data_IF_094878881378
#
_entry.id   IF_094878881378
#
_cell.length_a   1.000
_cell.length_b   1.000
_cell.length_c   1.000
_cell.angle_alpha   90.00
_cell.angle_beta   90.00
_cell.angle_gamma   90.00
#
_symmetry.space_group_name_H-M   'P 1'
#
loop_
_entity.id
_entity.type
_entity.pdbx_description
1 polymer ?
#
# COMPACT_ATOMS: atom_id res chain seq x y z
N UNK A 1 -7.89 9.50 -26.99
CA UNK A 1 -6.94 9.37 -26.63
C UNK A 1 -7.08 8.34 -25.25
N UNK A 2 -6.90 7.19 -24.76
CA UNK A 2 -7.05 6.36 -23.63
C UNK A 2 -5.99 6.93 -22.43
N UNK A 3 -6.71 7.60 -21.45
CA UNK A 3 -6.15 8.10 -20.42
C UNK A 3 -5.53 7.54 -19.34
N UNK A 4 -4.01 8.11 -19.07
CA UNK A 4 -2.74 6.63 -18.53
C UNK A 4 -3.14 6.00 -17.20
N UNK A 5 -4.75 6.27 -16.39
CA UNK A 5 -5.27 5.40 -15.93
C UNK A 5 -5.93 4.35 -16.30
N UNK A 6 -6.24 3.93 -17.45
CA UNK A 6 -7.02 3.19 -17.78
C UNK A 6 -6.35 1.61 -17.53
N UNK A 7 -4.77 1.89 -18.21
CA UNK A 7 -3.84 0.29 -17.97
C UNK A 7 -3.59 -0.63 -16.74
N UNK A 8 -3.94 0.43 -15.32
CA UNK A 8 -4.13 -0.14 -13.99
C UNK A 8 -5.22 -0.31 -13.66
N UNK A 9 -6.25 -0.28 -14.00
CA UNK A 9 -7.72 -0.05 -13.97
C UNK A 9 -8.44 -1.56 -14.66
N UNK A 10 -8.28 -2.09 -15.21
CA UNK A 10 -8.52 -3.10 -15.84
C UNK A 10 -8.03 -4.15 -15.31
N UNK A 11 -6.92 -4.45 -15.14
CA UNK A 11 -5.92 -5.14 -13.74
C UNK A 11 -6.85 -5.17 -12.61
N UNK A 12 -7.14 -4.25 -12.15
CA UNK A 12 -7.86 -4.14 -11.01
C UNK A 12 -9.12 -4.83 -10.90
N UNK A 13 -9.46 -4.42 -11.72
CA UNK A 13 -11.46 -4.59 -11.98
C UNK A 13 -11.27 -5.87 -12.09
N UNK A 14 -9.92 -7.13 -13.05
CA UNK A 14 -10.05 -8.49 -12.43
C UNK A 14 -9.42 -9.00 -11.44
N UNK A 15 -8.91 -8.55 -10.55
CA UNK A 15 -8.34 -8.88 -9.34
C UNK A 15 -9.10 -9.30 -8.39
N UNK A 16 -8.64 -10.21 -7.59
CA UNK A 16 -10.01 -11.27 -6.64
C UNK A 16 -9.40 -10.44 -5.35
N UNK A 17 -10.74 -10.18 -4.76
CA UNK A 17 -10.86 -9.40 -4.13
C UNK A 17 -11.36 -10.63 -3.06
N UNK A 18 -12.33 -11.73 -3.08
CA UNK A 18 -13.17 -12.22 -2.46
C UNK A 18 -11.81 -13.60 -1.54
N UNK A 19 -10.86 -14.09 -2.15
CA UNK A 19 -9.84 -14.75 -1.48
C UNK A 19 -9.47 -14.41 -0.02
N UNK A 20 -9.56 -15.20 0.55
CA UNK A 20 -8.78 -14.60 2.11
C UNK A 20 -7.50 -14.72 1.76
N UNK A 21 -7.01 -13.33 2.43
CA UNK A 21 -5.35 -13.32 2.09
C UNK A 21 -4.91 -14.27 3.89
N UNK A 22 -6.02 -14.83 4.32
CA UNK A 22 -4.86 -15.05 5.98
C UNK A 22 -5.56 -16.48 5.94
N UNK A 23 -4.07 -17.16 6.13
CA UNK A 23 -3.62 -18.81 6.08
C UNK A 23 -3.89 -18.89 7.71
N UNK A 24 -4.79 -20.16 8.32
CA UNK A 24 -5.16 -20.34 9.04
C UNK A 24 -4.29 -21.78 9.94
N UNK A 25 -3.18 -22.08 9.32
CA UNK A 25 -2.69 -23.17 9.42
C UNK A 25 -1.52 -23.58 10.82
N UNK A 26 -1.57 -22.69 11.39
CA UNK A 26 -0.53 -22.38 12.57
C UNK A 26 -1.35 -21.62 13.73
N UNK A 27 -0.48 -21.62 14.84
CA UNK A 27 -1.05 -20.70 16.44
C UNK A 27 -1.48 -19.09 16.13
N UNK A 28 -0.93 -18.52 14.99
CA UNK A 28 -0.75 -17.64 14.38
C UNK A 28 -1.66 -17.45 13.14
N UNK A 29 -2.76 -16.38 12.61
CA UNK A 29 -2.79 -16.32 10.92
C UNK A 29 -1.96 -15.56 10.63
N UNK A 30 -1.37 -16.36 9.43
CA UNK A 30 -0.05 -15.88 8.34
C UNK A 30 -0.74 -15.02 7.11
N UNK A 31 -0.47 -13.98 6.69
CA UNK A 31 -0.71 -13.18 5.77
C UNK A 31 -0.08 -13.38 4.85
N UNK A 32 -0.96 -13.51 3.54
CA UNK A 32 -0.37 -13.91 2.28
C UNK A 32 -0.46 -12.42 1.05
N UNK A 33 0.08 -12.12 0.36
CA UNK A 33 0.23 -11.37 -0.33
C UNK A 33 -0.03 -11.61 -2.33
N UNK A 34 -0.21 -10.90 -2.68
CA UNK A 34 -1.01 -11.03 -4.21
C UNK A 34 -0.13 -10.69 -5.30
N UNK A 35 0.92 -11.46 -5.44
CA UNK A 35 2.75 -11.49 -5.91
C UNK A 35 2.18 -11.39 -7.40
N UNK A 36 1.32 -12.30 -7.81
CA UNK A 36 0.94 -12.29 -9.32
C UNK A 36 0.45 -10.57 -9.97
N UNK A 37 -0.64 -10.39 -9.00
CA UNK A 37 -1.19 -9.31 -8.96
C UNK A 37 -0.07 -8.01 -9.21
N UNK A 38 0.82 -7.91 -8.26
CA UNK A 38 1.94 -6.82 -8.22
C UNK A 38 2.46 -7.10 -9.18
N UNK A 39 3.25 -8.01 -9.93
CA UNK A 39 4.14 -8.38 -10.92
C UNK A 39 3.31 -7.89 -12.04
N UNK A 40 1.71 -8.03 -12.16
CA UNK A 40 1.38 -7.66 -13.66
C UNK A 40 1.22 -6.19 -14.00
N UNK A 41 0.84 -5.36 -12.50
CA UNK A 41 0.76 -4.01 -12.04
C UNK A 41 2.06 -3.36 -12.54
N UNK A 42 3.07 -4.42 -11.89
CA UNK A 42 4.23 -3.59 -12.30
C UNK A 42 5.25 -3.76 -13.27
N UNK A 43 4.68 -5.12 -14.05
CA UNK A 43 4.60 -5.42 -15.50
C UNK A 43 4.39 -3.90 -16.85
N UNK A 44 3.12 -3.38 -16.65
CA UNK A 44 2.58 -1.94 -17.31
C UNK A 44 3.50 -1.30 -17.55
N UNK A 45 3.91 -0.86 -16.46
CA UNK A 45 4.90 0.93 -16.83
C UNK A 45 6.65 0.27 -17.62
N UNK A 46 6.72 -0.94 -16.91
CA UNK A 46 7.93 -1.47 -17.64
C UNK A 46 7.86 -1.69 -19.07
N UNK A 47 6.74 -2.46 -19.31
CA UNK A 47 6.77 -2.45 -20.67
C UNK A 47 6.64 -1.27 -21.79
N UNK A 48 5.42 -0.57 -21.15
CA UNK A 48 5.59 1.18 -22.13
C UNK A 48 6.63 1.94 -21.71
N UNK A 49 8.41 0.87 -21.17
CA UNK A 49 9.33 1.75 -20.99
C UNK A 49 8.77 3.38 -20.04
N UNK A 50 8.27 3.17 -19.58
CA UNK A 50 7.89 4.80 -18.66
C UNK A 50 8.91 5.15 -18.17
N UNK A 51 9.40 6.19 -17.88
CA UNK A 51 10.82 6.79 -17.07
C UNK A 51 10.24 6.63 -15.27
N UNK A 52 11.27 6.88 -15.24
CA UNK A 52 11.30 6.72 -13.12
C UNK A 52 10.52 8.12 -13.26
N UNK A 53 10.36 9.02 -13.71
CA UNK A 53 10.26 10.39 -13.62
C UNK A 53 8.81 10.53 -13.62
N UNK A 54 8.24 9.71 -14.91
CA UNK A 54 6.59 9.41 -14.70
C UNK A 54 5.80 8.76 -13.52
N UNK A 55 6.67 7.96 -12.62
CA UNK A 55 5.59 8.06 -11.70
C UNK A 55 4.30 6.26 -11.57
N UNK A 56 4.77 6.48 -12.58
CA UNK A 56 4.29 4.97 -13.62
C UNK A 56 3.73 3.39 -12.36
N UNK A 57 5.41 3.29 -12.38
CA UNK A 57 6.02 2.59 -11.02
C UNK A 57 5.09 2.63 -10.07
N UNK A 58 5.46 3.96 -9.48
CA UNK A 58 4.96 4.04 -7.91
C UNK A 58 3.57 4.28 -8.12
N UNK A 59 2.67 4.42 -8.68
CA UNK A 59 1.23 3.97 -8.78
C UNK A 59 0.93 3.12 -8.99
N UNK A 60 1.50 1.61 -9.52
CA UNK A 60 1.80 0.62 -9.63
C UNK A 60 1.61 0.31 -8.36
N UNK A 61 2.68 0.35 -7.70
CA UNK A 61 2.72 0.01 -6.16
C UNK A 61 1.75 0.06 -5.26
N UNK A 62 1.20 1.70 -5.23
CA UNK A 62 0.13 2.02 -4.71
C UNK A 62 -0.82 1.77 -4.67
N UNK A 63 -1.54 1.01 -6.08
CA UNK A 63 -2.14 0.56 -6.43
C UNK A 63 -2.59 -0.93 -5.66
N UNK A 64 -1.49 -1.58 -5.80
CA UNK A 64 -1.02 -3.24 -5.15
C UNK A 64 -1.53 -3.15 -4.03
N UNK A 65 -1.26 -1.58 -3.06
CA UNK A 65 -1.05 -1.85 -1.85
C UNK A 65 -2.29 -1.69 -1.01
N UNK A 66 -2.87 -0.66 -1.81
CA UNK A 66 -4.67 -0.40 -1.31
C UNK A 66 -5.18 -1.81 -2.34
N UNK A 67 -5.14 -2.54 -2.94
CA UNK A 67 -5.55 -3.81 -3.55
C UNK A 67 -6.11 -4.83 -1.93
N UNK A 68 -4.41 -5.17 -1.92
CA UNK A 68 -3.92 -5.61 -0.55
C UNK A 68 -5.37 -5.74 0.96
N UNK A 69 -4.82 -4.24 1.01
CA UNK A 69 -6.40 -3.56 2.22
C UNK A 69 -7.34 -3.86 2.02
N UNK A 70 -7.79 -3.90 0.59
CA UNK A 70 -8.70 -4.18 0.67
C UNK A 70 -9.70 -6.33 0.13
N UNK A 71 -8.48 -6.81 0.08
CA UNK A 71 -8.10 -8.03 0.40
C UNK A 71 -8.76 -8.42 1.43
N UNK A 72 -7.49 -7.39 2.43
CA UNK A 72 -7.78 -7.99 3.82
C UNK A 72 -9.12 -7.97 5.04
N UNK A 73 -10.38 -6.89 3.57
CA UNK A 73 -11.63 -7.33 4.10
C UNK A 73 -11.99 -6.08 4.44
N UNK A 74 -11.14 -5.06 4.54
CA UNK A 74 -11.82 -2.92 4.49
C UNK A 74 -12.47 -2.69 3.67
N UNK A 75 -13.49 -1.63 3.96
CA UNK A 75 -14.21 -1.24 3.27
C UNK A 75 -13.70 -0.51 1.90
N UNK A 76 -13.78 -0.86 0.08
CA UNK A 76 -13.22 -0.64 -0.44
C UNK A 76 -13.24 0.36 -1.01
N UNK A 77 -14.22 1.77 -0.86
CA UNK A 77 -14.33 2.67 -0.64
C UNK A 77 -13.60 4.04 0.27
N UNK A 78 -12.84 3.27 1.15
CA UNK A 78 -12.55 4.21 2.69
C UNK A 78 -11.09 3.72 2.50
N UNK A 79 -10.29 3.29 1.32
CA UNK A 79 -9.07 2.90 0.87
C UNK A 79 -8.85 3.45 -0.19
N UNK A 80 -7.72 4.45 -0.46
CA UNK A 80 -7.44 5.19 -0.62
C UNK A 80 -6.01 4.38 -1.42
N UNK A 81 -5.66 4.97 -3.26
CA UNK A 81 -6.11 5.18 -3.67
C UNK A 81 -7.96 4.02 -4.42
N UNK A 82 -8.52 4.77 -4.85
CA UNK A 82 -9.82 3.67 -4.84
C UNK A 82 -9.51 3.24 -6.56
N UNK A 83 -10.35 2.01 -6.45
CA UNK A 83 -9.66 1.35 -7.36
C UNK A 83 -10.40 2.03 -8.97
N UNK A 84 -11.68 2.77 -8.93
CA UNK A 84 -12.32 3.88 -9.99
C UNK A 84 -11.92 5.07 -9.46
N UNK A 85 -12.28 5.67 -10.32
CA UNK A 85 -12.14 7.34 -10.54
C UNK A 85 -13.46 7.76 -9.52
N UNK A 86 -13.34 9.15 -9.16
CA UNK A 86 -12.47 9.25 -8.50
C UNK A 86 -11.11 9.08 -7.85
N UNK A 87 -10.13 8.89 -7.54
CA UNK A 87 -9.17 7.91 -6.72
C UNK A 87 -9.67 8.05 -5.47
N UNK A 88 -9.14 9.39 -5.50
CA UNK A 88 -9.53 10.08 -3.77
C UNK A 88 -11.11 10.49 -3.39
N UNK A 89 -11.88 10.03 -2.53
CA UNK A 89 -12.89 10.45 -2.55
C UNK A 89 -13.30 10.07 -1.07
N UNK A 90 -14.28 10.56 -0.33
CA UNK A 90 -14.56 10.10 0.97
C UNK A 90 -16.19 8.99 0.59
N UNK A 91 -16.24 8.08 1.19
CA UNK A 91 -17.12 6.98 0.56
C UNK A 91 -18.42 7.79 1.03
N UNK A 92 -18.80 8.44 2.36
CA UNK A 92 -20.03 9.26 2.55
C UNK A 92 -20.37 10.15 0.87
N UNK A 93 -19.26 10.80 0.48
CA UNK A 93 -19.20 11.77 -0.85
C UNK A 93 -19.62 10.64 -1.70
N UNK A 94 -19.53 9.67 -2.14
CA UNK A 94 -19.39 8.50 -3.31
C UNK A 94 -21.06 8.25 -3.15
N UNK A 95 -21.23 7.55 -2.12
CA UNK A 95 -22.94 7.31 -1.50
C UNK A 95 -23.80 8.17 -1.52
N UNK A 96 -23.67 9.07 -1.57
CA UNK A 96 -24.25 10.50 -1.96
C UNK A 96 -24.80 10.40 -3.10
N UNK A 97 -23.84 10.78 -4.08
CA UNK A 97 -23.68 10.47 -5.54
C UNK A 97 -24.57 9.48 -5.94
N UNK A 98 -24.51 7.95 -5.53
CA UNK A 98 -25.05 6.66 -6.20
C UNK A 98 -26.30 6.98 -5.90
N UNK A 99 -26.59 7.90 -4.71
CA UNK A 99 -27.95 7.61 -4.46
C UNK A 99 -28.81 9.20 -5.00
N UNK A 100 -28.35 10.03 -5.52
CA UNK A 100 -29.09 10.84 -6.60
C UNK A 100 -29.28 10.28 -8.09
N UNK A 101 -30.61 10.67 -8.21
CA UNK A 101 -31.38 10.34 -9.45
C UNK A 101 -30.31 10.52 -10.52
N UNK A 102 -30.54 9.43 -11.70
CA UNK A 102 -30.30 9.98 -13.07
C UNK A 102 -31.34 11.23 -13.70
N UNK A 103 -30.40 12.22 -14.45
CA UNK A 103 -29.19 12.44 -14.87
C UNK A 103 -28.18 12.86 -14.21
N UNK A 104 -28.35 13.36 -12.58
CA UNK A 104 -28.22 14.35 -11.90
C UNK A 104 -26.77 13.58 -11.38
N UNK A 105 -26.63 12.26 -11.19
CA UNK A 105 -25.24 11.63 -10.41
C UNK A 105 -24.36 11.54 -11.67
N UNK A 106 -24.64 10.86 -13.22
CA UNK A 106 -24.21 11.72 -13.82
C UNK A 106 -23.40 12.70 -13.66
N UNK A 107 -23.84 13.92 -13.81
CA UNK A 107 -23.52 15.03 -13.97
C UNK A 107 -22.88 15.53 -12.95
N UNK A 108 -22.77 15.33 -11.74
CA UNK A 108 -21.78 15.35 -10.93
C UNK A 108 -20.51 14.62 -10.60
N UNK A 109 -21.29 13.04 -10.58
CA UNK A 109 -19.36 12.36 -10.73
C UNK A 109 -18.46 13.19 -12.24
N UNK A 110 -19.23 13.65 -13.52
CA UNK A 110 -18.33 14.43 -14.08
C UNK A 110 -17.67 15.59 -13.48
N UNK A 111 -18.36 16.04 -12.70
CA UNK A 111 -18.05 17.72 -12.21
C UNK A 111 -16.96 17.25 -10.98
N UNK A 112 -17.04 16.06 -10.16
CA UNK A 112 -16.17 15.23 -9.24
C UNK A 112 -14.45 15.82 -10.03
N UNK A 113 -14.98 15.20 -11.00
CA UNK A 113 -13.46 14.35 -11.86
C UNK A 113 -12.71 15.72 -12.46
N UNK A 114 -13.19 16.98 -12.34
CA UNK A 114 -12.84 18.42 -12.69
C UNK A 114 -12.46 19.19 -11.95
N UNK A 115 -12.87 18.92 -10.43
CA UNK A 115 -12.80 19.90 -9.35
C UNK A 115 -11.03 19.15 -8.37
N UNK A 116 -9.90 19.03 -8.44
CA UNK A 116 -9.18 18.79 -8.07
C UNK A 116 -9.19 18.93 -6.33
N UNK A 117 -10.06 20.38 -5.91
CA UNK A 117 -9.94 20.71 -4.59
C UNK A 117 -10.89 19.45 -3.68
N UNK A 118 -12.02 19.21 -4.69
CA UNK A 118 -12.81 18.01 -3.93
C UNK A 118 -12.80 16.71 -3.92
N UNK A 119 -11.91 15.99 -5.59
CA UNK A 119 -11.19 14.86 -5.66
C UNK A 119 -9.77 15.13 -6.25
N UNK A 120 -9.39 15.18 -4.93
CA UNK A 120 -7.61 15.25 -5.35
C UNK A 120 -7.22 13.98 -6.00
N UNK A 121 -6.01 13.88 -6.49
CA UNK A 121 -5.29 13.30 -7.14
C UNK A 121 -4.47 12.37 -6.30
N UNK A 122 -4.36 12.91 -4.99
CA UNK A 122 -2.89 12.53 -4.09
C UNK A 122 -3.76 12.60 -2.48
N UNK A 123 -3.82 12.13 -1.77
CA UNK A 123 -4.05 12.00 -0.46
C UNK A 123 -3.20 12.90 0.28
N UNK A 124 -3.92 13.73 1.25
CA UNK A 124 -2.91 14.67 1.90
C UNK A 124 -4.07 14.97 3.27
N UNK A 125 -2.62 14.50 4.18
CA UNK A 125 -3.41 14.72 5.61
C UNK A 125 -2.38 16.02 6.19
N UNK A 126 -2.69 16.62 7.77
CA UNK A 126 -2.06 17.55 8.01
C UNK A 126 -1.64 16.33 9.45
N UNK A 127 -0.31 16.49 9.01
CA UNK A 127 0.58 16.10 10.51
C UNK A 127 0.62 16.93 12.00
N UNK A 128 1.68 16.54 12.46
CA UNK A 128 2.04 17.57 13.81
C UNK A 128 2.22 19.07 12.62
N UNK A 129 3.42 18.95 12.17
CA UNK A 129 4.22 20.14 12.10
C UNK A 129 3.41 20.25 10.70
N UNK A 130 3.31 19.67 9.58
CA UNK A 130 3.07 19.99 7.93
C UNK A 130 2.09 18.98 7.40
N UNK A 131 1.62 19.47 5.93
CA UNK A 131 0.58 18.51 5.59
C UNK A 131 2.05 17.50 4.64
N UNK A 132 1.22 16.24 4.55
CA UNK A 132 1.98 15.10 4.31
C UNK A 132 1.05 14.36 3.17
N UNK A 133 1.77 14.60 1.76
CA UNK A 133 1.32 13.45 0.92
C UNK A 133 1.19 11.69 1.46
N UNK A 134 0.19 11.13 1.27
CA UNK A 134 0.79 9.82 1.56
C UNK A 134 0.24 9.14 0.34
N UNK A 135 1.05 8.12 0.00
CA UNK A 135 0.40 7.50 -1.21
C UNK A 135 -0.67 6.46 -0.99
N UNK A 136 -0.62 5.79 0.08
CA UNK A 136 -2.07 4.80 0.52
C UNK A 136 -2.47 5.19 1.83
N UNK A 137 -3.86 5.32 1.85
CA UNK A 137 -4.60 5.81 3.27
C UNK A 137 -6.07 5.04 3.01
N UNK A 138 -6.75 4.84 4.69
CA UNK A 138 -7.52 4.44 5.31
C UNK A 138 -8.19 5.76 5.51
N UNK A 139 -9.39 6.15 5.50
CA UNK A 139 -10.06 6.83 6.45
C UNK A 139 -11.43 7.79 6.20
N UNK A 140 -12.04 7.50 6.91
CA UNK A 140 -13.40 8.32 7.13
C UNK A 140 -13.63 9.51 7.73
N UNK A 141 -14.74 10.18 7.73
CA UNK A 141 -15.14 11.47 7.91
C UNK A 141 -15.16 11.40 9.55
N UNK A 142 -16.40 10.53 10.06
CA UNK A 142 -16.22 10.22 11.29
C UNK A 142 -15.12 9.67 11.97
N UNK A 143 -14.52 9.26 11.27
CA UNK A 143 -13.00 8.39 12.18
C UNK A 143 -11.94 9.32 11.87
N UNK A 144 -11.57 10.06 10.77
CA UNK A 144 -10.15 10.31 10.52
C UNK A 144 -9.49 9.18 9.76
N UNK A 145 -8.10 9.74 9.82
CA UNK A 145 -7.51 8.43 9.12
C UNK A 145 -7.10 7.15 10.23
N UNK A 146 -7.28 6.14 9.78
CA UNK A 146 -6.94 4.66 10.52
C UNK A 146 -5.53 3.98 9.70
N UNK A 147 -5.53 4.39 8.50
CA UNK A 147 -4.59 3.75 8.31
C UNK A 147 -3.48 4.92 7.30
N UNK A 148 -2.53 4.97 6.94
CA UNK A 148 -1.77 5.49 6.52
C UNK A 148 0.00 5.10 5.51
N UNK A 149 0.01 4.78 4.65
CA UNK A 149 1.18 4.09 4.06
C UNK A 149 2.05 4.97 2.98
N UNK A 150 3.33 5.36 3.44
CA UNK A 150 4.24 5.38 2.17
C UNK A 150 5.14 4.97 1.84
N UNK A 151 5.18 5.15 -0.15
CA UNK A 151 5.81 4.19 -0.70
C UNK A 151 6.75 4.59 -1.45
N UNK A 152 7.95 4.19 -1.60
CA UNK A 152 9.28 4.81 -2.33
C UNK A 152 9.45 3.69 -3.12
N UNK A 153 9.86 3.90 -4.20
CA UNK A 153 10.74 2.88 -5.24
C UNK A 153 12.64 3.89 -5.39
N UNK A 154 13.01 2.46 -5.92
CA UNK A 154 14.33 2.91 -6.17
C UNK A 154 15.17 1.75 -6.93
N UNK A 155 15.22 2.28 -7.94
CA UNK A 155 15.75 0.91 -9.34
C UNK A 155 16.85 1.15 -9.83
N UNK A 156 17.77 2.58 -9.22
CA UNK A 156 19.17 2.47 -9.13
C UNK A 156 19.74 3.26 -8.45
N UNK A 157 21.16 3.95 -8.46
CA UNK A 157 21.93 4.48 -8.23
C UNK A 157 21.88 4.61 -6.51
N UNK A 158 21.95 3.20 -5.87
CA UNK A 158 21.32 2.68 -4.34
C UNK A 158 22.06 3.92 -3.16
N UNK A 159 23.38 3.32 -3.20
CA UNK A 159 24.35 3.98 -2.22
C UNK A 159 24.17 5.59 -2.10
N UNK A 160 24.04 6.27 -3.23
CA UNK A 160 23.35 7.97 -3.09
C UNK A 160 22.49 8.21 -2.50
N UNK A 161 20.91 7.32 -2.62
CA UNK A 161 19.56 7.72 -2.08
C UNK A 161 19.20 7.37 -1.04
N UNK A 162 19.75 6.03 -0.43
CA UNK A 162 19.27 5.25 0.58
C UNK A 162 18.80 6.10 2.22
N UNK A 163 20.05 7.28 2.07
CA UNK A 163 20.00 7.68 3.32
C UNK A 163 18.85 9.35 2.99
N UNK A 164 19.14 9.57 2.03
CA UNK A 164 17.73 10.75 1.77
C UNK A 164 16.70 10.53 2.02
N UNK A 165 16.60 8.98 1.70
CA UNK A 165 15.02 8.94 2.04
C UNK A 165 14.56 7.97 3.00
N UNK A 166 16.27 7.25 4.28
CA UNK A 166 15.73 7.41 5.83
C UNK A 166 15.20 8.89 5.94
N UNK A 167 16.04 9.99 6.04
CA UNK A 167 15.72 10.97 6.26
C UNK A 167 14.36 11.63 6.17
N UNK A 168 14.12 11.70 5.05
CA UNK A 168 12.66 11.62 4.46
C UNK A 168 11.78 10.99 5.77
N UNK A 169 11.73 9.49 5.58
CA UNK A 169 11.05 8.77 6.06
C UNK A 169 10.97 9.05 7.79
N UNK A 170 12.21 9.53 8.26
CA UNK A 170 12.21 9.44 9.70
C UNK A 170 11.34 10.72 9.69
N UNK A 171 11.54 11.94 9.11
CA UNK A 171 10.79 13.11 9.59
C UNK A 171 8.86 12.65 9.63
N UNK A 172 8.63 11.95 8.07
CA UNK A 172 7.10 11.81 8.19
C UNK A 172 6.56 10.69 9.10
N UNK A 173 7.05 9.81 9.53
CA UNK A 173 6.98 8.80 10.95
C UNK A 173 6.46 9.48 12.05
N UNK A 174 7.14 11.03 12.66
CA UNK A 174 7.43 11.92 13.68
C UNK A 174 6.44 12.36 13.46
N UNK A 175 6.30 12.68 11.94
CA UNK A 175 4.78 14.20 11.87
C UNK A 175 3.23 13.62 11.80
N UNK A 176 3.29 12.00 11.23
CA UNK A 176 2.21 11.88 11.53
C UNK A 176 2.13 11.42 12.50
N UNK A 177 2.57 10.13 13.36
CA UNK A 177 2.53 9.29 14.85
C UNK A 177 1.85 10.54 15.80
N UNK A 178 2.42 11.76 15.79
CA UNK A 178 2.23 12.67 16.74
C UNK A 178 0.81 13.40 16.63
N UNK A 179 0.29 13.31 15.71
CA UNK A 179 -1.22 13.59 15.51
C UNK A 179 -2.17 12.52 15.71
N UNK A 180 -1.35 11.26 14.71
CA UNK A 180 -2.92 10.39 14.59
C UNK A 180 -2.03 8.89 15.64
N UNK A 181 -2.27 9.00 16.61
CA UNK A 181 -1.15 8.18 17.55
C UNK A 181 -1.96 6.46 17.47
N UNK A 182 -3.34 6.22 17.05
CA UNK A 182 -4.16 4.90 16.58
C UNK A 182 -4.03 4.55 15.24
N UNK A 183 -3.63 5.79 14.42
CA UNK A 183 -3.21 4.93 13.08
C UNK A 183 -2.20 4.26 12.58
N UNK A 184 -2.47 3.01 11.80
CA UNK A 184 -1.39 2.58 11.31
C UNK A 184 -0.60 3.34 10.54
N UNK A 185 0.63 3.08 11.00
CA UNK A 185 1.56 4.21 9.41
C UNK A 185 2.46 3.03 9.12
N UNK A 186 2.40 2.84 7.76
CA UNK A 186 3.38 2.04 7.15
C UNK A 186 4.42 2.99 6.67
N UNK A 187 5.62 2.13 6.03
CA UNK A 187 6.56 2.58 5.42
C UNK A 187 7.19 1.71 4.21
N UNK A 188 6.65 1.40 2.87
CA UNK A 188 7.24 0.36 2.02
C UNK A 188 7.96 0.95 1.26
N UNK A 189 9.56 0.18 1.20
CA UNK A 189 10.23 0.41 0.42
C UNK A 189 10.99 -0.40 -0.86
N UNK A 190 10.50 -0.11 -1.87
CA UNK A 190 10.79 -1.05 -3.44
C UNK A 190 12.20 -0.56 -4.02
N UNK A 191 13.24 -1.97 -3.97
CA UNK A 191 14.12 -1.49 -4.71
C UNK A 191 14.50 -2.97 -6.01
N UNK A 192 14.74 -2.56 -6.86
CA UNK A 192 15.26 -3.37 -7.88
C UNK A 192 16.22 -4.43 -7.34
N UNK A 193 16.12 -5.36 -7.27
CA UNK A 193 17.02 -7.37 -6.86
C UNK A 193 18.56 -6.83 -7.39
N UNK A 194 18.70 -5.79 -8.48
CA UNK A 194 19.91 -5.67 -8.83
C UNK A 194 20.92 -5.20 -7.66
N UNK A 195 20.32 -4.39 -6.57
CA UNK A 195 20.70 -3.78 -5.10
C UNK A 195 21.81 -5.07 -4.46
N UNK A 196 21.21 -6.83 -4.99
CA UNK A 196 21.81 -7.60 -4.42
C UNK A 196 23.05 -8.00 -4.93
N UNK A 197 23.58 -6.91 -6.24
CA UNK A 197 24.73 -7.50 -7.02
C UNK A 197 26.19 -6.78 -6.07
N UNK A 198 27.42 -7.48 -5.93
CA UNK A 198 28.71 -7.32 -4.82
C UNK A 198 29.01 -6.09 -4.73
N UNK A 199 28.54 -4.81 -6.24
CA UNK A 199 28.72 -3.85 -5.79
C UNK A 199 28.11 -3.07 -4.96
N UNK A 200 26.92 -3.13 -4.61
CA UNK A 200 25.98 -2.69 -3.93
C UNK A 200 25.38 -3.29 -3.05
N UNK A 201 25.65 -4.45 -2.29
CA UNK A 201 25.84 -5.10 -1.38
C UNK A 201 25.56 -3.98 -0.20
N UNK A 202 26.51 -3.16 0.50
CA UNK A 202 26.54 -2.61 1.44
C UNK A 202 25.19 -1.26 1.75
N UNK A 203 24.67 -1.26 -0.27
CA UNK A 203 23.85 -0.63 0.38
C UNK A 203 22.16 -1.18 0.64
N UNK A 204 22.12 -2.05 0.02
CA UNK A 204 21.09 -3.36 0.81
C UNK A 204 21.05 -3.55 2.36
N UNK A 205 22.69 -3.63 2.68
CA UNK A 205 22.60 -3.79 4.01
C UNK A 205 22.36 -2.71 4.77
N UNK A 206 22.65 -1.49 4.32
CA UNK A 206 22.12 -0.21 5.17
C UNK A 206 20.57 -0.22 4.72
N UNK A 207 19.63 -0.55 3.77
CA UNK A 207 18.48 -0.31 3.50
C UNK A 207 17.52 -1.30 4.49
N UNK A 208 18.02 -2.56 5.29
CA UNK A 208 17.77 -3.26 5.97
C UNK A 208 17.84 -2.31 7.50
N UNK A 209 19.13 -2.67 7.86
CA UNK A 209 19.32 -1.62 9.27
C UNK A 209 18.57 0.09 9.24
N UNK A 210 18.41 0.65 8.08
CA UNK A 210 17.83 1.73 7.72
C UNK A 210 15.78 1.48 8.58
N UNK A 211 15.69 0.53 7.77
CA UNK A 211 13.78 -0.10 7.82
C UNK A 211 13.74 -0.33 8.97
N UNK A 212 14.63 -1.29 9.83
CA UNK A 212 14.41 -1.77 11.39
C UNK A 212 14.48 -0.54 11.79
N UNK A 213 14.98 0.46 12.16
CA UNK A 213 15.39 1.91 12.75
C UNK A 213 14.12 2.40 13.04
N UNK A 214 13.58 2.78 11.49
CA UNK A 214 12.55 3.85 10.84
C UNK A 214 11.06 3.18 12.10
N UNK A 215 11.42 1.59 12.08
CA UNK A 215 9.89 0.97 13.25
C UNK A 215 10.34 0.61 14.47
N UNK A 216 11.42 0.63 14.94
CA UNK A 216 11.73 0.18 15.95
C UNK A 216 12.61 1.61 17.24
N UNK A 217 11.40 2.50 16.98
CA UNK A 217 11.90 3.53 17.36
C UNK A 217 11.49 3.92 18.82
N UNK A 218 12.63 4.12 19.77
CA UNK A 218 12.49 4.69 21.50
C UNK A 218 11.64 5.42 21.62
N UNK A 219 11.62 6.19 21.14
CA UNK A 219 10.45 7.67 21.04
C UNK A 219 9.12 7.29 21.37
N UNK A 220 8.49 6.12 20.69
CA UNK A 220 6.71 5.47 20.35
C UNK A 220 6.62 6.51 18.36
N UNK A 221 7.44 7.43 18.23
CA UNK A 221 7.21 7.80 17.16
C UNK A 221 7.67 7.08 15.45
N UNK A 222 7.62 5.85 15.89
CA UNK A 222 8.07 4.88 14.29
C UNK A 222 7.32 4.87 13.61
N UNK A 223 7.64 4.18 12.96
CA UNK A 223 6.41 3.46 11.68
C UNK A 223 5.57 2.15 12.60
N UNK A 224 4.77 1.72 12.38
CA UNK A 224 3.97 0.72 12.96
C UNK A 224 4.34 -0.54 11.78
N UNK A 225 4.61 -0.25 11.09
CA UNK A 225 5.37 -1.47 9.84
C UNK A 225 6.13 -0.94 9.17
N UNK A 226 7.10 -1.57 8.55
CA UNK A 226 7.90 -1.28 7.61
C UNK A 226 7.96 -2.16 6.60
N UNK A 227 8.12 -2.66 5.12
CA UNK A 227 8.71 -3.32 4.04
C UNK A 227 9.57 -2.96 3.51
N UNK A 228 10.42 -3.90 2.85
CA UNK A 228 11.31 -4.15 2.35
C UNK A 228 11.15 -5.62 1.01
N UNK A 229 10.50 -4.61 -0.57
CA UNK A 229 10.41 -4.96 -1.66
C UNK A 229 10.90 -5.30 -2.67
N UNK A 230 11.89 -6.37 -3.20
CA UNK A 230 12.71 -6.88 -3.88
C UNK A 230 12.02 -6.93 -5.34
N UNK A 231 12.12 -6.16 -6.28
CA UNK A 231 11.59 -6.46 -7.31
C UNK A 231 12.38 -6.74 -8.54
N UNK A 232 12.58 -7.93 -9.78
CA UNK A 232 13.23 -8.25 -10.26
C UNK A 232 13.05 -8.45 -11.83
N UNK A 233 13.34 -7.61 -12.64
CA UNK A 233 12.61 -8.14 -14.24
C UNK A 233 14.38 -7.51 -15.07
N UNK A 234 14.37 -8.41 -16.58
CA UNK A 234 14.83 -7.77 -17.38
C UNK A 234 14.45 -6.68 -18.40
N UNK A 235 15.22 -5.55 -18.66
CA UNK A 235 15.08 -4.71 -19.60
C UNK A 235 14.30 -5.18 -20.77
N UNK A 236 15.04 -6.14 -21.01
CA UNK A 236 14.78 -6.55 -22.70
C UNK A 236 13.61 -7.57 -22.81
N UNK A 237 13.02 -7.43 -21.48
CA UNK A 237 11.94 -8.84 -21.87
C UNK A 237 10.97 -8.39 -20.12
N UNK A 238 10.62 -7.13 -20.06
CA UNK A 238 9.82 -6.60 -19.09
C UNK A 238 8.38 -7.72 -18.99
N UNK A 239 8.49 -8.45 -20.22
CA UNK A 239 6.78 -9.14 -19.95
C UNK A 239 6.51 -10.35 -19.58
N UNK A 240 7.60 -11.09 -19.50
CA UNK A 240 8.07 -12.08 -18.62
C UNK A 240 9.02 -12.48 -17.53
N UNK A 241 9.72 -11.52 -16.95
CA UNK A 241 10.63 -11.51 -16.49
C UNK A 241 10.54 -10.80 -15.28
N UNK A 242 9.48 -10.07 -14.46
CA UNK A 242 9.09 -9.42 -13.82
C UNK A 242 8.44 -10.53 -12.38
N UNK A 243 9.61 -9.73 -11.73
CA UNK A 243 9.46 -11.06 -10.14
C UNK A 243 9.34 -10.40 -9.13
N UNK A 244 8.17 -10.87 -7.87
CA UNK A 244 8.84 -10.16 -6.47
C UNK A 244 9.49 -11.20 -5.87
N UNK A 245 10.43 -10.88 -5.52
CA UNK A 245 11.54 -11.35 -4.63
C UNK A 245 11.02 -11.68 -2.94
N UNK A 246 10.73 -12.24 -2.18
CA UNK A 246 11.15 -11.82 -0.80
C UNK A 246 11.28 -13.52 -0.04
N UNK A 247 11.67 -13.37 1.37
CA UNK A 247 12.55 -14.86 1.86
C UNK A 247 11.64 -16.10 1.29
N UNK A 248 10.14 -16.33 1.07
CA UNK A 248 9.26 -17.49 1.20
C UNK A 248 9.43 -17.16 -0.60
N UNK A 249 9.69 -16.58 -1.77
CA UNK A 249 9.54 -16.52 -2.75
C UNK A 249 10.87 -16.36 -4.12
N UNK A 250 11.71 -16.38 -2.90
CA UNK A 250 13.24 -16.07 -3.54
C UNK A 250 13.31 -17.40 -4.02
N UNK A 251 14.40 -16.98 -5.47
CA UNK A 251 15.32 -18.46 -5.65
C UNK A 251 16.26 -19.07 -5.33
N UNK A 252 16.22 -20.60 -5.02
CA UNK A 252 16.92 -21.01 -4.46
C UNK A 252 18.68 -21.01 -4.47
N UNK A 253 19.19 -20.03 -5.45
CA UNK A 253 20.03 -19.34 -5.96
C UNK A 253 20.45 -18.35 -4.76
N UNK A 254 22.09 -17.93 -5.41
CA UNK A 254 22.87 -16.91 -4.60
C UNK A 254 22.16 -15.43 -3.91
N UNK A 255 20.73 -15.38 -4.59
CA UNK A 255 20.19 -14.34 -3.98
C UNK A 255 19.15 -14.62 -3.17
N UNK A 256 19.06 -15.49 -2.98
CA UNK A 256 17.89 -16.26 -1.96
C UNK A 256 17.83 -15.24 -0.15
N UNK A 257 19.27 -14.76 0.07
CA UNK A 257 19.32 -14.27 1.23
C UNK A 257 18.98 -12.72 1.23
N UNK A 258 17.55 -12.80 0.26
CA UNK A 258 17.46 -11.53 0.22
C UNK A 258 16.64 -10.84 0.83
N UNK A 259 15.12 -10.92 1.79
CA UNK A 259 14.96 -9.84 2.49
C UNK A 259 14.54 -10.40 3.38
N UNK A 260 15.14 -10.31 4.95
CA UNK A 260 14.85 -10.48 6.75
C UNK A 260 13.12 -10.92 6.56
N UNK A 261 12.85 -11.80 7.33
CA UNK A 261 10.94 -11.95 7.51
C UNK A 261 10.57 -10.53 7.86
N UNK A 262 11.03 -9.83 9.10
CA UNK A 262 10.59 -9.24 9.64
C UNK A 262 10.59 -8.02 8.62
N UNK A 263 10.67 -7.75 7.72
CA UNK A 263 10.86 -6.91 6.66
C UNK A 263 9.67 -7.39 5.03
N UNK A 264 9.13 -8.22 5.65
CA UNK A 264 8.70 -8.69 4.36
C UNK A 264 6.96 -8.13 4.16
N UNK A 265 6.58 -8.35 3.15
CA UNK A 265 5.26 -8.10 3.14
C UNK A 265 4.31 -8.24 3.55
N UNK A 266 4.76 -9.57 3.43
CA UNK A 266 3.26 -10.53 4.59
C UNK A 266 3.07 -9.96 6.12
N UNK A 267 4.14 -10.05 6.75
CA UNK A 267 4.40 -9.40 8.39
C UNK A 267 4.22 -8.04 8.16
N UNK A 268 4.67 -7.20 6.71
CA UNK A 268 4.25 -5.90 7.12
C UNK A 268 2.58 -5.65 6.64
N UNK A 269 1.98 -6.26 6.07
CA UNK A 269 0.01 -5.98 5.47
C UNK A 269 -0.47 -6.74 7.17
N UNK A 270 0.32 -7.95 7.64
CA UNK A 270 -0.35 -8.26 8.82
C UNK A 270 -0.17 -7.27 10.33
N UNK A 271 0.77 -6.39 10.05
CA UNK A 271 1.09 -5.62 11.46
C UNK A 271 -0.01 -4.56 11.39
N UNK A 272 -0.31 -4.06 10.01
CA UNK A 272 -1.33 -3.10 9.92
C UNK A 272 -2.60 -3.13 9.82
N UNK A 273 -2.87 -4.43 9.57
CA UNK A 273 -4.51 -5.00 10.17
C UNK A 273 -4.72 -5.24 11.11
N UNK A 274 -4.15 -5.76 12.16
CA UNK A 274 -3.30 -5.99 13.37
C UNK A 274 -3.95 -5.00 14.33
N UNK A 275 -2.73 -3.98 14.13
CA UNK A 275 -3.49 -2.42 14.64
C UNK A 275 -4.42 -1.70 14.30
N UNK A 276 -5.08 -1.99 13.22
CA UNK A 276 -6.55 -1.25 12.56
C UNK A 276 -7.46 -1.66 13.59
N UNK A 277 -7.27 -3.13 13.57
CA UNK A 277 -8.51 -3.65 14.42
C UNK A 277 -8.43 -3.52 15.62
N UNK A 278 -7.34 -3.71 16.36
CA UNK A 278 -7.05 -3.48 17.53
C UNK A 278 -7.16 -1.95 18.21
N UNK A 279 -6.99 -0.90 17.19
CA UNK A 279 -7.28 0.96 17.34
C UNK A 279 -8.61 0.89 17.33
N UNK A 280 -9.83 -0.17 16.62
CA UNK A 280 -11.28 0.39 16.22
C UNK A 280 -12.30 -0.94 17.02
N UNK A 281 -13.05 -0.15 17.27
CA UNK A 281 -14.64 -1.33 17.78
C UNK A 281 -14.73 -2.55 17.48
N UNK A 282 -15.04 -3.39 18.25
CA UNK A 282 -15.55 -4.59 17.22
C UNK A 282 -16.42 -4.56 16.28
N UNK A 283 -17.53 -4.07 16.47
CA UNK A 283 -18.53 -3.61 15.51
C UNK A 283 -18.08 -2.84 14.50
N UNK A 284 -16.95 -2.65 13.88
CA UNK A 284 -16.33 -1.56 13.34
C UNK A 284 -15.50 -3.32 11.79
N UNK A 285 -15.20 -2.63 10.56
CA UNK A 285 -14.19 -3.65 10.34
C UNK A 285 -14.31 -4.77 10.15
N UNK A 286 -16.19 -5.63 10.45
CA UNK A 286 -16.53 -6.89 10.55
C UNK A 286 -15.87 -7.71 9.33
N UNK A 287 -15.66 -7.58 8.28
CA UNK A 287 -15.17 -8.54 7.42
C UNK A 287 -14.10 -8.56 7.48
N UNK A 288 -13.24 -7.97 7.65
CA UNK A 288 -11.48 -7.71 8.32
C UNK A 288 -11.44 -8.58 9.45
N UNK A 289 -12.31 -8.27 10.51
CA UNK A 289 -12.35 -9.06 11.41
C UNK A 289 -12.45 -10.73 11.25
N UNK A 290 -13.28 -10.78 10.40
CA UNK A 290 -13.94 -12.42 10.20
C UNK A 290 -12.81 -12.95 9.18
N UNK A 291 -11.92 -12.33 8.46
CA UNK A 291 -10.79 -12.87 7.52
C UNK A 291 -9.87 -13.11 7.89
N UNK A 292 -9.00 -12.21 9.14
CA UNK A 292 -8.28 -12.20 10.29
C UNK A 292 -8.48 -13.18 11.13
N UNK A 293 -9.00 -13.13 11.67
CA UNK A 293 -10.00 -14.53 13.02
C UNK A 293 -10.37 -15.60 12.48
N UNK A 294 -10.64 -15.93 11.16
CA UNK A 294 -11.62 -17.08 10.25
C UNK A 294 -12.67 -17.51 10.71
N UNK A 295 -13.47 -16.48 11.67
CA UNK A 295 -14.76 -16.90 12.39
C UNK A 295 -15.25 -15.81 12.06
N UNK A 296 -16.73 -16.05 11.90
CA UNK A 296 -17.77 -15.25 11.32
C UNK A 296 -18.44 -14.45 12.23
N UNK A 297 -18.48 -12.77 12.88
CA UNK A 297 -18.66 -12.38 13.60
C UNK A 297 -20.55 -12.45 13.67
N UNK A 298 -21.52 -12.53 14.75
CA UNK A 298 -22.63 -12.26 15.02
C UNK A 298 -22.39 -10.65 14.34
N UNK A 299 -23.47 -10.09 13.52
CA UNK A 299 -23.81 -9.11 13.14
C UNK A 299 -24.90 -8.62 14.31
N UNK A 300 -25.24 -7.56 15.13
CA UNK A 300 -25.87 -7.53 15.94
C UNK A 300 -27.25 -7.17 14.75
N UNK A 301 -28.50 -7.69 15.11
CA UNK A 301 -29.33 -7.46 13.84
C UNK A 301 -29.83 -6.23 14.91
N UNK A 302 -30.65 -5.32 14.07
CA UNK A 302 -30.92 -4.24 13.45
C UNK A 302 -31.89 -3.97 14.37
N UNK A 303 -32.05 -3.88 15.83
CA UNK A 303 -33.29 -3.59 16.89
C UNK A 303 -33.96 -1.90 16.39
#
# INVERSE_FOLDING_TARGET
MSTKAGELDEVLESADLATNPWEHTGAEPRYRIDAELLQELVRRPLIAKASTQSGRLAKAIDAWVAHELRRAGFEPDDVWPRASQPRILPRDVRLLVEKLPDPLSGQVSDLLLKIPSVAPSDARFLGRAYVKQVDVAMARWDRGPELLVSTKAMTASFAKNVSNRFEEAYGDAGNLRARYPLAGVGFLFVQRATILRKKDRAAFERSVDMMRKLRDRGDGNGYTATCLLLLEWDDDHPEDSVRVLDHTTGPKDELSEGVPEDLGAPQFFASLVETVLEATPVSEHVRARERYTGVELATPEDD
#
